data_IF_224265027365
#
_entry.id   IF_224265027365
#
_cell.length_a   1.000
_cell.length_b   1.000
_cell.length_c   1.000
_cell.angle_alpha   90.00
_cell.angle_beta   90.00
_cell.angle_gamma   90.00
#
_symmetry.space_group_name_H-M   'P 1'
#
loop_
_entity.id
_entity.type
_entity.pdbx_description
1 polymer ?
#
# COMPACT_ATOMS: atom_id res chain seq x y z
N UNK A 1 2.70 -28.17 -37.39
CA UNK A 1 1.81 -28.80 -36.61
C UNK A 1 2.02 -27.50 -35.34
N UNK A 2 0.35 -26.59 -35.09
CA UNK A 2 0.74 -25.25 -34.19
C UNK A 2 0.39 -26.13 -32.35
N UNK A 3 0.98 -25.54 -31.80
CA UNK A 3 0.95 -26.15 -30.50
C UNK A 3 -0.77 -25.63 -29.86
N UNK A 4 -0.63 -26.06 -28.58
CA UNK A 4 -2.13 -25.79 -27.79
C UNK A 4 -1.91 -24.37 -27.57
N UNK A 5 -0.66 -24.23 -26.42
CA UNK A 5 -0.30 -22.93 -26.01
C UNK A 5 -0.36 -21.77 -26.94
N UNK A 6 0.55 -22.06 -28.54
CA UNK A 6 0.49 -20.82 -29.46
C UNK A 6 -1.10 -20.51 -29.69
N UNK A 7 -1.73 -21.38 -29.88
CA UNK A 7 -3.64 -20.94 -30.14
C UNK A 7 -3.65 -19.68 -29.06
N UNK A 8 -3.93 -20.72 -27.93
CA UNK A 8 -4.07 -19.60 -26.70
C UNK A 8 -3.61 -18.39 -26.34
N UNK A 9 -2.58 -18.25 -27.35
CA UNK A 9 -1.52 -17.08 -26.77
C UNK A 9 -2.05 -16.16 -27.66
N UNK A 10 -2.20 -16.52 -29.23
CA UNK A 10 -2.85 -15.58 -30.26
C UNK A 10 -4.23 -15.30 -30.01
N UNK A 11 -4.93 -15.94 -29.86
CA UNK A 11 -6.51 -15.76 -29.17
C UNK A 11 -6.79 -14.81 -28.41
N UNK A 12 -5.95 -14.99 -27.39
CA UNK A 12 -5.85 -14.10 -26.69
C UNK A 12 -5.47 -12.85 -26.62
N UNK A 13 -4.25 -12.55 -28.05
CA UNK A 13 -4.15 -11.13 -28.28
C UNK A 13 -4.96 -10.62 -28.95
N UNK A 14 -5.71 -11.29 -30.13
CA UNK A 14 -6.63 -11.22 -31.52
C UNK A 14 -7.56 -10.51 -30.24
N UNK A 15 -8.26 -11.24 -28.95
CA UNK A 15 -9.68 -11.11 -28.08
C UNK A 15 -9.39 -9.62 -27.17
N UNK A 16 -7.81 -8.50 -27.48
CA UNK A 16 -7.27 -7.72 -26.79
C UNK A 16 -6.69 -8.38 -25.28
N UNK A 17 -6.99 -9.71 -24.91
CA UNK A 17 -6.17 -10.06 -23.41
C UNK A 17 -7.41 -10.06 -22.75
N UNK A 18 -7.20 -10.55 -21.85
CA UNK A 18 -8.08 -11.04 -20.19
C UNK A 18 -8.92 -10.01 -19.73
N UNK A 19 -10.13 -9.24 -19.10
CA UNK A 19 -10.33 -8.50 -18.52
C UNK A 19 -9.89 -8.54 -16.95
N UNK A 20 -8.94 -7.23 -16.89
CA UNK A 20 -8.76 -7.14 -15.55
C UNK A 20 -7.13 -7.91 -15.44
N UNK A 21 -6.44 -8.22 -16.62
CA UNK A 21 -5.05 -8.53 -16.89
C UNK A 21 -4.38 -7.35 -17.10
N UNK A 22 -2.66 -7.62 -16.71
CA UNK A 22 -2.12 -6.35 -17.28
C UNK A 22 -1.12 -7.23 -18.02
N UNK A 23 -0.99 -8.11 -17.95
CA UNK A 23 0.03 -9.13 -19.68
C UNK A 23 -1.11 -10.12 -20.25
N UNK A 24 -0.93 -10.23 -21.47
CA UNK A 24 -0.99 -11.51 -22.18
C UNK A 24 -0.85 -12.80 -20.97
N UNK A 25 -1.10 -14.41 -21.64
CA UNK A 25 -1.18 -15.34 -21.15
C UNK A 25 0.47 -15.80 -20.93
N UNK A 26 1.33 -15.55 -19.82
CA UNK A 26 2.42 -15.49 -19.36
C UNK A 26 2.68 -17.31 -19.87
N UNK A 27 2.07 -17.62 -18.67
CA UNK A 27 2.19 -19.35 -18.67
C UNK A 27 2.25 -19.86 -20.24
N UNK A 28 0.98 -19.12 -21.17
CA UNK A 28 1.24 -20.03 -22.93
C UNK A 28 2.47 -19.35 -23.49
N UNK A 29 2.59 -18.19 -23.46
CA UNK A 29 4.00 -17.69 -23.77
C UNK A 29 5.39 -18.27 -23.49
N UNK A 30 5.74 -18.38 -21.48
CA UNK A 30 6.76 -19.67 -21.62
C UNK A 30 7.09 -20.82 -22.16
N UNK A 31 5.69 -21.15 -22.08
CA UNK A 31 5.03 -23.12 -22.96
C UNK A 31 6.08 -22.87 -24.51
N UNK A 32 5.87 -21.70 -24.81
CA UNK A 32 6.27 -21.56 -26.38
C UNK A 32 7.91 -22.19 -26.34
N UNK A 33 8.03 -22.45 -27.90
CA UNK A 33 9.78 -22.92 -27.93
C UNK A 33 9.60 -22.41 -29.80
N UNK A 34 10.96 -22.56 -29.96
CA UNK A 34 11.32 -22.34 -31.36
C UNK A 34 11.00 -21.41 -31.99
N UNK A 35 10.14 -21.65 -33.66
CA UNK A 35 9.91 -20.16 -33.95
C UNK A 35 8.10 -19.86 -33.55
N UNK A 36 7.66 -20.85 -32.68
CA UNK A 36 6.77 -20.53 -32.22
C UNK A 36 6.56 -18.95 -30.93
N UNK A 37 7.62 -19.13 -30.34
CA UNK A 37 7.97 -18.56 -29.10
C UNK A 37 8.53 -17.49 -30.13
N UNK A 38 8.92 -17.26 -31.12
CA UNK A 38 9.92 -16.46 -31.80
C UNK A 38 8.63 -15.14 -32.29
N UNK A 39 7.58 -15.92 -33.23
CA UNK A 39 6.30 -15.35 -33.65
C UNK A 39 6.01 -14.62 -32.79
N UNK A 40 5.51 -15.15 -31.22
CA UNK A 40 4.68 -14.35 -30.46
C UNK A 40 5.39 -13.27 -29.78
N UNK A 41 6.13 -13.61 -29.67
CA UNK A 41 7.55 -12.37 -29.22
C UNK A 41 7.41 -11.18 -30.12
N UNK A 42 7.52 -11.27 -31.46
CA UNK A 42 7.64 -10.18 -32.46
C UNK A 42 6.19 -9.73 -32.33
N UNK A 43 5.06 -10.56 -32.15
CA UNK A 43 3.92 -10.16 -31.93
C UNK A 43 3.78 -8.96 -30.81
N UNK A 44 4.47 -9.05 -29.97
CA UNK A 44 4.02 -7.81 -28.74
C UNK A 44 4.58 -7.27 -28.90
N UNK A 45 6.21 -6.91 -29.68
CA UNK A 45 7.25 -6.20 -29.74
C UNK A 45 6.70 -5.24 -30.87
N UNK A 46 5.81 -6.18 -31.96
CA UNK A 46 4.93 -4.96 -33.05
C UNK A 46 3.70 -4.53 -32.37
N UNK A 47 2.96 -5.16 -30.76
CA UNK A 47 1.94 -4.03 -30.34
C UNK A 47 2.60 -3.19 -29.15
N UNK A 48 3.50 -3.46 -28.46
CA UNK A 48 4.38 -3.09 -27.74
C UNK A 48 4.61 -1.23 -28.60
N UNK A 49 4.81 -1.60 -29.97
CA UNK A 49 5.52 0.15 -30.69
C UNK A 49 4.39 0.45 -31.03
N UNK A 50 3.18 0.07 -31.02
CA UNK A 50 1.99 0.04 -30.99
C UNK A 50 0.86 1.53 -29.98
N UNK A 51 1.65 0.65 -28.77
CA UNK A 51 1.60 1.84 -27.89
C UNK A 51 0.58 0.76 -26.69
N UNK A 52 0.89 -0.32 -26.85
CA UNK A 52 0.00 -1.43 -25.96
C UNK A 52 0.58 -1.66 -25.11
N UNK A 53 -0.17 -1.10 -23.79
CA UNK A 53 0.88 -1.61 -22.51
C UNK A 53 0.90 -2.92 -21.93
N UNK A 54 -0.22 -3.73 -22.08
CA UNK A 54 -0.12 -5.33 -22.11
C UNK A 54 0.83 -6.06 -22.54
N UNK A 55 1.23 -5.61 -24.00
CA UNK A 55 1.99 -6.17 -24.53
C UNK A 55 3.98 -6.14 -24.26
N UNK A 56 3.52 -4.73 -23.75
CA UNK A 56 4.96 -4.08 -22.71
C UNK A 56 5.10 -4.46 -21.60
N UNK A 57 4.31 -4.91 -20.63
CA UNK A 57 4.39 -5.20 -19.59
C UNK A 57 4.64 -7.28 -19.77
N UNK A 58 4.21 -8.01 -21.05
CA UNK A 58 4.23 -9.21 -20.91
C UNK A 58 5.63 -9.54 -21.41
N UNK A 59 6.50 -8.88 -22.21
CA UNK A 59 7.94 -8.41 -22.97
C UNK A 59 8.79 -8.27 -21.65
N UNK A 60 8.40 -7.64 -20.33
CA UNK A 60 9.53 -7.78 -19.25
C UNK A 60 8.95 -8.56 -18.23
N UNK A 61 7.90 -9.60 -18.30
CA UNK A 61 7.37 -10.41 -17.17
C UNK A 61 8.34 -12.01 -17.87
N UNK A 62 7.89 -11.99 -19.39
CA UNK A 62 8.60 -12.87 -20.29
C UNK A 62 9.76 -12.99 -20.61
N UNK A 63 10.79 -12.36 -19.72
CA UNK A 63 12.40 -12.38 -19.92
C UNK A 63 12.72 -11.96 -21.55
N UNK A 64 11.82 -11.40 -22.29
CA UNK A 64 11.93 -10.91 -24.11
C UNK A 64 13.30 -10.48 -24.23
N UNK A 65 14.28 -10.47 -23.30
CA UNK A 65 15.57 -9.42 -23.83
C UNK A 65 15.55 -9.00 -24.96
N UNK A 66 15.33 -9.45 -26.08
CA UNK A 66 15.74 -8.93 -27.86
C UNK A 66 14.65 -7.67 -28.02
N UNK A 67 13.57 -7.41 -26.59
CA UNK A 67 12.72 -6.23 -27.03
C UNK A 67 13.58 -5.00 -26.22
N UNK A 68 14.32 -4.88 -25.43
CA UNK A 68 15.24 -4.05 -25.06
C UNK A 68 15.13 -2.74 -25.94
N UNK A 69 15.76 -2.80 -26.49
CA UNK A 69 15.81 -1.63 -27.62
C UNK A 69 14.58 -0.62 -27.73
N UNK A 70 13.41 -1.49 -27.98
CA UNK A 70 12.40 -1.22 -28.28
C UNK A 70 11.91 -0.52 -26.86
N UNK A 71 11.94 -1.04 -25.69
CA UNK A 71 11.25 -0.59 -24.22
C UNK A 71 12.03 0.74 -23.62
N UNK A 72 13.65 0.77 -24.46
CA UNK A 72 14.68 1.61 -24.04
C UNK A 72 14.05 3.18 -24.61
N UNK A 73 13.52 2.93 -25.53
CA UNK A 73 12.88 3.88 -26.80
C UNK A 73 11.16 4.02 -26.22
N UNK A 74 10.74 3.71 -25.86
CA UNK A 74 9.18 3.64 -25.27
C UNK A 74 9.59 4.07 -23.78
N UNK A 75 10.52 3.85 -23.03
CA UNK A 75 10.73 4.24 -21.29
C UNK A 75 11.31 5.90 -21.52
N UNK A 76 11.29 6.68 -22.89
CA UNK A 76 11.60 7.66 -22.71
C UNK A 76 10.00 8.93 -22.82
N UNK A 77 8.60 7.79 -23.32
CA UNK A 77 7.51 8.84 -23.49
C UNK A 77 7.08 9.10 -22.32
N UNK A 78 6.25 10.30 -21.90
CA UNK A 78 5.87 10.69 -20.52
C UNK A 78 4.54 10.46 -19.98
N UNK A 79 3.95 9.47 -20.70
CA UNK A 79 2.62 9.12 -20.07
C UNK A 79 3.23 7.36 -19.70
N UNK A 80 2.03 6.72 -19.48
CA UNK A 80 1.67 5.66 -18.83
C UNK A 80 2.57 4.34 -19.83
N UNK A 81 2.75 4.68 -20.86
CA UNK A 81 3.74 3.54 -22.04
C UNK A 81 5.08 3.32 -21.50
N UNK A 82 5.36 4.77 -21.05
CA UNK A 82 6.81 5.14 -21.04
C UNK A 82 7.03 4.68 -19.27
N UNK A 83 6.16 4.41 -18.28
CA UNK A 83 6.42 4.06 -17.07
C UNK A 83 6.51 2.23 -17.15
N UNK A 84 5.32 1.89 -17.88
CA UNK A 84 5.48 0.67 -17.70
C UNK A 84 6.90 -0.08 -19.10
N UNK A 85 7.21 0.70 -20.02
CA UNK A 85 8.43 0.39 -20.25
C UNK A 85 9.53 0.36 -19.57
N UNK A 86 9.65 1.34 -18.52
CA UNK A 86 10.85 1.49 -17.35
C UNK A 86 10.64 0.26 -16.65
N UNK A 87 9.42 -0.19 -16.26
CA UNK A 87 9.14 -1.46 -15.40
C UNK A 87 9.81 -2.81 -15.84
N UNK A 88 9.29 -2.84 -16.94
CA UNK A 88 9.88 -3.86 -18.55
C UNK A 88 11.31 -3.78 -18.29
N UNK A 89 12.01 -2.97 -18.44
CA UNK A 89 13.43 -3.06 -18.34
C UNK A 89 14.18 -3.65 -16.90
N UNK A 90 13.97 -2.94 -15.72
CA UNK A 90 14.02 -3.33 -14.45
C UNK A 90 13.80 -4.89 -14.49
N UNK A 91 12.80 -5.25 -15.11
CA UNK A 91 12.13 -7.03 -14.65
C UNK A 91 13.73 -7.53 -16.00
N UNK A 92 13.71 -7.35 -16.54
CA UNK A 92 14.55 -7.62 -17.29
C UNK A 92 16.56 -7.57 -16.92
N UNK A 93 16.86 -6.34 -16.95
CA UNK A 93 18.15 -5.57 -16.51
C UNK A 93 18.39 -6.09 -15.14
N UNK A 94 17.31 -6.19 -14.31
CA UNK A 94 17.75 -5.98 -12.74
C UNK A 94 18.15 -4.06 -12.43
N UNK A 95 19.00 -3.76 -11.24
CA UNK A 95 18.65 -2.47 -11.34
C UNK A 95 19.24 -1.60 -12.76
N UNK A 96 18.12 -0.51 -12.77
CA UNK A 96 18.70 0.34 -13.87
C UNK A 96 18.44 1.76 -13.19
N UNK A 97 19.36 2.58 -12.80
CA UNK A 97 18.99 3.65 -12.02
C UNK A 97 18.18 4.80 -13.20
N UNK A 98 18.40 4.65 -14.60
CA UNK A 98 16.92 5.68 -15.61
C UNK A 98 15.82 4.77 -15.14
N UNK A 99 16.07 3.87 -15.76
CA UNK A 99 14.60 2.98 -15.14
C UNK A 99 14.08 3.13 -14.14
N UNK A 100 14.63 3.03 -12.97
CA UNK A 100 14.08 3.10 -11.91
C UNK A 100 13.71 4.90 -11.03
N UNK A 101 13.79 5.88 -11.92
CA UNK A 101 13.98 7.18 -11.81
C UNK A 101 12.67 7.50 -12.63
N UNK A 102 12.77 6.78 -13.41
CA UNK A 102 10.88 6.65 -14.79
C UNK A 102 9.92 5.72 -13.78
N UNK A 103 10.01 5.15 -13.05
CA UNK A 103 9.32 4.22 -12.14
C UNK A 103 8.68 5.08 -11.17
N UNK A 104 9.66 5.60 -10.35
CA UNK A 104 9.69 6.89 -9.26
C UNK A 104 8.40 7.73 -9.57
N UNK A 105 8.68 8.15 -11.22
CA UNK A 105 8.07 9.39 -11.51
C UNK A 105 6.24 8.98 -11.98
N UNK A 106 6.52 7.48 -12.04
CA UNK A 106 4.84 6.71 -12.12
C UNK A 106 4.30 6.49 -11.33
N UNK A 107 4.88 6.94 -9.86
CA UNK A 107 3.71 7.01 -8.53
C UNK A 107 3.34 8.41 -8.57
N UNK A 108 3.52 9.42 -9.08
CA UNK A 108 2.89 10.31 -9.20
C UNK A 108 2.03 10.86 -9.99
N UNK A 109 1.34 9.59 -11.35
CA UNK A 109 0.29 10.06 -11.88
C UNK A 109 -1.05 9.84 -11.07
N UNK A 110 -2.34 10.26 -11.63
CA UNK A 110 -3.18 9.85 -10.82
C UNK A 110 -3.84 8.55 -11.53
N UNK A 111 -3.38 8.07 -12.36
CA UNK A 111 -4.26 6.75 -12.12
C UNK A 111 -3.75 5.35 -11.76
N UNK A 112 -4.67 5.11 -10.71
CA UNK A 112 -4.76 3.71 -9.82
C UNK A 112 -3.95 3.12 -10.22
N UNK A 113 -4.10 2.25 -11.40
CA UNK A 113 -3.35 1.17 -11.70
C UNK A 113 -1.78 1.59 -11.93
N UNK A 114 -1.39 2.61 -12.75
CA UNK A 114 -0.11 2.60 -13.07
C UNK A 114 1.10 3.12 -12.27
N UNK A 115 0.11 3.93 -10.49
CA UNK A 115 0.67 4.11 -9.63
C UNK A 115 0.72 3.16 -8.89
N UNK A 116 -0.07 2.37 -8.55
CA UNK A 116 -0.29 0.89 -7.84
C UNK A 116 0.89 0.04 -8.47
N UNK A 117 1.36 -0.14 -9.45
CA UNK A 117 2.36 -1.03 -10.18
C UNK A 117 3.77 -0.19 -10.10
N UNK A 118 3.86 0.82 -10.11
CA UNK A 118 4.98 1.83 -10.43
C UNK A 118 5.32 1.32 -8.67
N UNK A 119 4.18 1.71 -7.52
CA UNK A 119 4.95 1.47 -6.08
C UNK A 119 5.08 -0.17 -5.93
N UNK A 120 4.74 -1.32 -6.49
CA UNK A 120 4.63 -2.22 -6.38
C UNK A 120 6.23 -2.78 -6.76
N UNK A 121 6.28 -2.27 -7.98
CA UNK A 121 8.25 -2.28 -8.69
C UNK A 121 8.96 -1.99 -7.92
N UNK A 122 8.55 -0.55 -7.33
CA UNK A 122 10.07 -0.03 -6.54
C UNK A 122 9.98 -0.55 -5.35
N UNK A 123 9.44 -1.69 -4.78
CA UNK A 123 9.50 -2.45 -3.52
C UNK A 123 10.71 -3.67 -3.37
N UNK A 124 10.85 -3.77 -4.97
CA UNK A 124 11.49 -4.92 -5.42
C UNK A 124 13.26 -4.05 -5.50
N UNK A 125 13.07 -3.17 -5.34
CA UNK A 125 14.41 -2.62 -5.91
C UNK A 125 15.25 -1.87 -4.52
N UNK A 126 16.27 -1.64 -4.51
CA UNK A 126 17.08 -1.69 -3.45
C UNK A 126 17.57 -0.37 -3.74
N UNK A 127 17.82 0.64 -2.57
CA UNK A 127 18.41 2.44 -2.52
C UNK A 127 17.93 3.22 -2.22
N UNK A 128 19.00 4.65 -2.11
CA UNK A 128 17.77 5.46 -1.78
C UNK A 128 17.20 5.84 -2.56
N UNK A 129 17.00 6.03 -4.02
CA UNK A 129 15.96 6.18 -5.09
C UNK A 129 14.93 5.50 -4.57
N UNK A 130 14.94 4.43 -4.52
CA UNK A 130 13.70 3.52 -4.55
C UNK A 130 12.71 3.95 -3.47
N UNK A 131 13.57 3.56 -2.09
CA UNK A 131 13.20 4.40 -0.67
C UNK A 131 12.14 5.45 -1.22
N UNK A 132 13.05 6.32 -1.79
CA UNK A 132 12.47 7.93 -1.96
C UNK A 132 10.96 7.65 -2.60
N UNK A 133 10.87 7.05 -3.87
CA UNK A 133 9.65 6.65 -4.60
C UNK A 133 8.62 6.18 -3.73
N UNK A 134 9.13 5.09 -2.87
CA UNK A 134 7.93 4.54 -1.85
C UNK A 134 7.68 5.02 -1.00
N UNK A 135 8.21 6.44 -0.37
CA UNK A 135 7.81 7.35 0.24
C UNK A 135 6.87 8.22 -0.03
N UNK A 136 6.81 8.89 -1.42
CA UNK A 136 6.20 9.65 -2.35
C UNK A 136 4.99 8.86 -2.69
N UNK A 137 4.61 7.29 -2.62
CA UNK A 137 4.07 6.73 -2.65
C UNK A 137 2.98 6.15 -1.81
N UNK A 138 3.76 6.55 -0.33
CA UNK A 138 2.70 6.80 0.83
C UNK A 138 1.48 7.92 0.88
N UNK A 139 1.55 8.96 -0.06
CA UNK A 139 0.98 10.06 -0.01
C UNK A 139 -0.32 9.99 -0.61
N UNK A 140 -0.04 8.97 -1.88
CA UNK A 140 -1.30 8.87 -2.51
C UNK A 140 -2.66 8.36 -2.48
N UNK A 141 -3.58 9.13 -2.73
CA UNK A 141 -4.71 8.55 -2.33
C UNK A 141 -5.73 7.41 -2.52
N UNK A 142 -5.17 6.56 -3.41
CA UNK A 142 -5.46 5.21 -3.64
C UNK A 142 -4.60 4.24 -2.43
N UNK A 143 -5.60 3.59 -1.95
CA UNK A 143 -4.83 2.62 -0.93
C UNK A 143 -3.61 1.49 -1.61
N UNK A 144 -4.42 0.70 -2.85
CA UNK A 144 -3.01 0.21 -3.33
C UNK A 144 -1.95 0.53 -3.69
N UNK A 145 -1.38 1.44 -3.99
CA UNK A 145 -0.52 2.41 -4.14
C UNK A 145 0.20 2.53 -2.48
N UNK A 146 -0.38 2.93 -1.48
CA UNK A 146 0.03 2.78 -0.17
C UNK A 146 0.33 2.25 0.23
N UNK A 147 -0.31 0.44 0.26
CA UNK A 147 -0.08 -0.88 0.53
C UNK A 147 1.43 -1.70 0.16
N UNK A 148 1.16 -1.10 -1.53
CA UNK A 148 2.84 -1.87 -2.07
C UNK A 148 3.61 -0.44 -1.30
N UNK A 149 3.55 0.28 -1.06
CA UNK A 149 5.16 0.83 -0.59
C UNK A 149 4.93 0.99 0.65
N UNK A 150 3.72 1.04 1.58
CA UNK A 150 4.10 0.04 3.12
C UNK A 150 4.84 -1.51 3.06
N UNK A 151 4.83 -2.08 1.86
CA UNK A 151 5.05 -3.35 2.16
C UNK A 151 6.74 -3.59 1.16
N UNK A 152 7.07 -2.48 0.81
CA UNK A 152 8.62 -2.68 0.10
C UNK A 152 8.95 -1.31 1.48
N UNK A 153 8.58 -0.30 2.37
CA UNK A 153 9.41 0.22 2.99
C UNK A 153 9.64 -0.89 4.60
N UNK A 154 8.58 -2.26 4.74
CA UNK A 154 8.95 -3.28 5.54
C UNK A 154 9.49 -3.87 5.40
N UNK A 155 10.35 -4.43 4.35
CA UNK A 155 11.10 -4.97 3.58
C UNK A 155 12.51 -4.31 3.93
N UNK A 156 12.83 -3.13 4.23
CA UNK A 156 14.00 -2.26 4.12
C UNK A 156 14.63 -2.71 5.56
N UNK A 157 16.12 -2.90 5.63
CA UNK A 157 16.69 -3.36 6.42
C UNK A 157 17.00 -2.19 7.66
N UNK A 158 16.77 -0.95 7.10
CA UNK A 158 16.88 -0.24 8.55
C UNK A 158 15.18 0.43 8.91
N UNK A 159 14.35 -0.15 8.26
CA UNK A 159 12.95 -0.25 8.70
C UNK A 159 12.62 -1.71 9.27
N UNK A 160 13.04 -2.88 8.92
CA UNK A 160 12.22 -4.27 9.35
C UNK A 160 12.47 -4.53 10.90
N UNK A 161 13.83 -4.18 11.80
CA UNK A 161 14.00 -4.17 12.95
C UNK A 161 13.32 -3.28 14.12
N UNK A 162 12.42 -2.37 13.06
CA UNK A 162 11.83 -1.09 14.36
C UNK A 162 10.39 -1.38 13.71
N UNK A 163 9.83 -2.19 13.40
CA UNK A 163 8.41 -2.40 13.39
C UNK A 163 7.86 -3.76 14.08
N UNK A 164 8.86 -4.57 15.15
CA UNK A 164 8.29 -5.51 15.67
C UNK A 164 8.46 -5.11 17.44
N UNK A 165 7.55 -5.00 18.19
CA UNK A 165 6.32 -5.89 18.19
C UNK A 165 5.05 -5.14 16.92
N UNK A 166 4.39 -5.69 17.37
CA UNK A 166 3.22 -4.47 16.39
C UNK A 166 2.84 -3.33 17.44
N UNK A 167 2.90 -3.35 18.29
CA UNK A 167 2.79 -2.06 19.31
C UNK A 167 4.03 -1.12 19.15
N UNK A 168 5.37 -1.40 18.49
CA UNK A 168 6.39 -0.39 18.57
C UNK A 168 5.55 1.11 17.51
N UNK A 169 6.41 1.57 17.55
CA UNK A 169 5.62 3.54 17.38
C UNK A 169 5.39 3.55 15.18
N UNK A 170 6.76 2.90 15.30
CA UNK A 170 6.65 2.46 13.61
C UNK A 170 5.90 1.59 12.81
N UNK A 171 5.46 0.62 13.47
CA UNK A 171 4.70 -0.38 12.97
C UNK A 171 3.22 0.81 13.60
N UNK A 172 2.86 1.42 14.29
CA UNK A 172 1.68 1.85 14.50
C UNK A 172 1.36 2.72 13.37
N UNK A 173 2.28 3.39 13.31
CA UNK A 173 2.03 4.85 11.83
C UNK A 173 2.14 3.66 10.94
N UNK A 174 2.55 3.02 10.27
CA UNK A 174 2.63 2.41 8.79
C UNK A 174 1.24 1.52 9.37
N UNK A 175 0.63 0.86 10.52
CA UNK A 175 -0.81 0.70 10.81
C UNK A 175 -1.60 1.68 10.08
N UNK A 176 -1.69 2.98 10.55
CA UNK A 176 -2.72 3.97 10.02
C UNK A 176 -2.14 4.68 9.15
N UNK A 177 -1.30 4.68 8.13
CA UNK A 177 -1.69 4.59 6.74
C UNK A 177 -2.04 3.48 5.76
N UNK A 178 -2.55 2.62 6.69
CA UNK A 178 -2.83 1.53 5.68
C UNK A 178 -3.86 1.61 5.91
N UNK A 179 -5.09 2.70 6.34
CA UNK A 179 -6.44 2.94 6.55
C UNK A 179 -6.66 3.70 5.16
N UNK A 180 -8.47 3.36 4.90
CA UNK A 180 -8.98 4.54 4.00
C UNK A 180 -9.41 5.81 4.67
N UNK A 181 -9.44 5.90 6.29
CA UNK A 181 -10.43 6.85 6.40
C UNK A 181 -8.63 8.22 6.25
N UNK A 182 -9.32 8.67 5.81
CA UNK A 182 -8.15 10.23 4.69
C UNK A 182 -7.58 10.89 6.26
N UNK A 183 -8.25 11.69 7.31
CA UNK A 183 -7.86 11.82 8.81
C UNK A 183 -7.15 11.44 9.24
N UNK A 184 -6.80 9.83 9.17
CA UNK A 184 -5.93 8.95 9.83
C UNK A 184 -4.85 9.21 8.76
N UNK A 185 -4.64 8.46 7.88
CA UNK A 185 -3.98 8.00 6.41
C UNK A 185 -2.95 8.78 6.17
N UNK A 186 -3.61 10.48 6.44
CA UNK A 186 -2.83 11.53 5.40
C UNK A 186 -1.79 11.79 6.41
N UNK A 187 -2.19 12.17 7.58
CA UNK A 187 -1.13 12.95 8.70
C UNK A 187 0.02 11.68 9.30
N UNK A 188 -0.62 10.62 9.39
CA UNK A 188 0.26 9.13 9.78
C UNK A 188 1.54 9.04 8.23
N UNK A 189 0.90 9.27 7.09
CA UNK A 189 1.82 9.13 5.98
C UNK A 189 3.02 10.25 6.01
N UNK A 190 2.78 11.62 6.18
CA UNK A 190 3.37 13.05 6.33
C UNK A 190 5.12 12.19 7.20
N UNK A 191 3.95 12.28 8.52
CA UNK A 191 4.74 11.63 9.95
C UNK A 191 5.65 10.63 9.60
N UNK A 192 5.41 9.51 9.22
CA UNK A 192 6.27 8.15 8.61
C UNK A 192 7.13 8.76 7.29
N UNK A 193 7.07 9.38 6.35
CA UNK A 193 7.88 10.33 5.30
C UNK A 193 9.06 10.78 5.93
N UNK A 194 8.34 11.43 7.28
CA UNK A 194 9.79 12.76 8.21
C UNK A 194 10.70 11.53 8.80
N UNK A 195 9.89 10.18 10.17
CA UNK A 195 10.72 9.72 10.04
C UNK A 195 11.61 8.88 9.29
N UNK A 196 10.99 8.49 8.44
CA UNK A 196 11.79 7.71 7.42
C UNK A 196 13.11 8.51 6.62
N UNK A 197 12.95 9.50 6.66
CA UNK A 197 14.07 10.36 6.20
C UNK A 197 14.89 10.64 7.26
N UNK A 198 14.24 10.90 8.66
CA UNK A 198 15.38 11.01 9.70
C UNK A 198 16.08 9.88 9.76
N UNK A 199 15.77 8.46 9.48
CA UNK A 199 16.34 7.53 10.04
C UNK A 199 17.55 7.34 8.17
N UNK A 200 17.35 7.94 7.56
CA UNK A 200 18.04 7.42 5.97
C UNK A 200 19.67 8.69 6.50
N UNK A 201 19.02 9.74 7.05
CA UNK A 201 20.03 10.75 7.33
C UNK A 201 20.85 10.57 8.77
N UNK A 202 20.66 9.30 9.24
CA UNK A 202 21.66 8.67 10.60
C UNK A 202 21.28 9.22 11.71
N UNK A 203 19.32 9.73 12.28
CA UNK A 203 19.25 9.70 13.21
C UNK A 203 19.30 8.94 13.74
N UNK A 204 19.39 8.30 14.72
CA UNK A 204 18.85 6.89 15.82
C UNK A 204 17.69 6.95 16.12
N UNK A 205 17.17 5.62 16.56
CA UNK A 205 15.80 5.15 16.51
C UNK A 205 15.29 5.36 17.84
N UNK A 206 16.04 5.62 18.47
CA UNK A 206 15.48 6.21 19.96
C UNK A 206 15.40 8.01 20.00
N UNK A 207 16.18 8.65 19.65
CA UNK A 207 16.12 10.29 19.30
C UNK A 207 14.56 10.54 18.51
N UNK A 208 14.42 9.79 17.97
CA UNK A 208 12.88 9.38 16.61
C UNK A 208 11.21 8.63 17.80
N UNK A 209 11.92 8.31 19.05
CA UNK A 209 11.14 7.05 20.17
C UNK A 209 10.29 6.34 19.18
N UNK A 210 11.53 5.90 18.37
CA UNK A 210 10.84 4.90 18.04
C UNK A 210 11.02 3.04 18.77
N UNK A 211 12.01 3.06 19.77
CA UNK A 211 12.13 1.80 20.36
C UNK A 211 11.19 1.63 21.56
N UNK A 212 10.54 0.70 21.03
CA UNK A 212 9.65 0.16 21.87
C UNK A 212 9.57 -0.21 23.15
N UNK A 213 9.29 0.80 24.10
CA UNK A 213 8.55 0.10 25.40
C UNK A 213 7.80 -0.17 25.76
N UNK A 214 7.36 -1.80 26.23
CA UNK A 214 5.99 -1.91 26.90
C UNK A 214 5.77 -1.89 28.11
N UNK A 215 5.12 -0.41 28.87
CA UNK A 215 4.16 -0.18 29.67
C UNK A 215 3.15 -1.25 30.64
N UNK A 216 2.74 -1.65 29.56
CA UNK A 216 1.07 -2.35 30.23
C UNK A 216 1.20 -3.82 30.34
N UNK A 217 0.59 -4.81 30.91
CA UNK A 217 0.30 -6.07 31.39
C UNK A 217 0.28 -6.70 29.80
N UNK A 218 1.27 -8.07 29.37
CA UNK A 218 0.82 -8.67 28.20
C UNK A 218 -0.70 -9.29 27.48
N UNK A 219 -1.39 -9.51 29.35
CA UNK A 219 -2.63 -10.34 29.66
C UNK A 219 -3.70 -8.92 28.24
N UNK A 220 -3.26 -7.63 28.82
CA UNK A 220 -4.41 -6.80 28.59
C UNK A 220 -4.32 -6.10 27.67
N UNK A 221 -2.87 -6.56 26.51
CA UNK A 221 -2.57 -6.32 25.44
C UNK A 221 -3.08 -7.40 24.16
N UNK A 222 -2.72 -8.88 24.84
CA UNK A 222 -3.72 -9.79 24.45
C UNK A 222 -5.59 -9.95 24.51
N UNK A 223 -6.20 -9.18 25.10
CA UNK A 223 -7.38 -9.39 25.03
C UNK A 223 -7.93 -8.21 24.04
N UNK A 224 -7.19 -7.09 23.87
CA UNK A 224 -7.41 -6.21 22.44
C UNK A 224 -7.20 -6.65 21.60
N UNK A 225 -6.54 -7.76 21.21
CA UNK A 225 -6.34 -8.63 20.07
C UNK A 225 -7.07 -9.36 19.72
N UNK A 226 -7.87 -10.26 20.63
CA UNK A 226 -9.09 -11.08 20.75
C UNK A 226 -10.45 -10.25 21.00
N UNK A 227 -11.34 -9.47 20.12
CA UNK A 227 -12.65 -9.24 21.13
C UNK A 227 -13.40 -10.56 21.21
N UNK A 228 -13.78 -10.19 22.01
CA UNK A 228 -14.72 -11.68 22.67
C UNK A 228 -16.15 -11.52 21.82
N UNK A 229 -16.62 -12.63 22.07
CA UNK A 229 -18.23 -12.12 21.23
C UNK A 229 -18.64 -11.02 21.61
N UNK A 230 -18.91 -10.18 22.67
CA UNK A 230 -19.27 -9.40 23.32
C UNK A 230 -19.18 -7.47 22.64
N UNK A 231 -17.67 -7.84 22.45
CA UNK A 231 -16.87 -6.45 21.87
C UNK A 231 -15.78 -6.33 22.70
N UNK A 232 -14.74 -5.40 22.61
CA UNK A 232 -13.65 -5.08 22.74
C UNK A 232 -13.57 -5.04 24.50
N UNK A 233 -13.08 -6.14 25.41
CA UNK A 233 -12.31 -5.30 26.85
C UNK A 233 -12.43 -3.98 27.06
N UNK A 234 -12.66 -3.05 27.65
CA UNK A 234 -12.98 -2.11 28.11
C UNK A 234 -12.10 -1.78 29.03
N UNK A 235 -11.90 -2.85 30.14
CA UNK A 235 -11.35 -2.40 31.42
C UNK A 235 -9.85 -3.00 30.71
N UNK A 236 -9.50 -3.64 30.14
CA UNK A 236 -8.30 -4.26 29.15
C UNK A 236 -7.73 -2.54 28.45
N UNK A 237 -8.33 -2.13 27.99
CA UNK A 237 -8.29 -1.09 27.21
C UNK A 237 -7.78 0.34 27.84
N UNK A 238 -8.71 0.55 28.99
CA UNK A 238 -8.02 1.61 30.05
C UNK A 238 -6.91 1.61 30.86
N UNK A 239 -6.53 0.15 30.67
CA UNK A 239 -5.19 -0.01 31.11
C UNK A 239 -4.26 0.05 30.97
N UNK A 240 -4.35 0.25 29.02
CA UNK A 240 -3.04 0.28 28.61
C UNK A 240 -2.65 1.77 28.69
N UNK A 241 -1.41 1.79 28.01
CA UNK A 241 -0.17 2.72 28.36
C UNK A 241 0.55 2.84 27.33
N UNK A 242 1.25 3.95 27.14
CA UNK A 242 2.49 4.35 26.27
C UNK A 242 2.16 3.52 25.08
N UNK A 243 2.98 2.73 24.43
CA UNK A 243 3.11 2.29 23.10
C UNK A 243 1.85 1.49 23.23
N UNK A 244 1.51 0.46 24.07
CA UNK A 244 0.49 -0.27 23.84
C UNK A 244 -1.09 0.32 23.54
N UNK A 245 -1.23 1.53 24.03
CA UNK A 245 -2.55 2.16 24.13
C UNK A 245 -2.25 3.10 22.85
N UNK A 246 -0.96 3.50 22.20
CA UNK A 246 -1.10 4.11 20.65
C UNK A 246 -1.20 2.82 19.57
N UNK A 247 -1.03 1.77 19.83
CA UNK A 247 -1.25 0.83 19.05
C UNK A 247 -2.41 0.59 19.36
N UNK A 248 -3.44 0.64 20.53
CA UNK A 248 -4.87 -0.09 20.32
C UNK A 248 -5.78 1.22 19.71
N UNK A 249 -5.13 2.24 20.05
CA UNK A 249 -6.00 3.31 19.19
C UNK A 249 -6.22 3.23 18.01
N UNK A 250 -4.60 3.53 17.29
CA UNK A 250 -4.54 2.59 15.76
C UNK A 250 -5.11 1.40 15.42
N UNK A 251 -5.45 0.67 16.00
CA UNK A 251 -5.85 -0.33 16.11
C UNK A 251 -7.39 -0.46 16.11
N UNK A 252 -8.14 0.47 16.59
CA UNK A 252 -9.71 0.92 16.69
C UNK A 252 -9.32 1.52 15.34
N UNK A 253 -9.11 2.39 15.03
CA UNK A 253 -9.24 3.47 13.59
C UNK A 253 -9.23 2.07 12.41
N UNK A 254 -8.33 1.19 12.48
CA UNK A 254 -8.62 0.03 11.51
C UNK A 254 -9.73 -0.70 11.55
N UNK A 255 -10.34 -1.19 12.82
CA UNK A 255 -11.35 -1.71 12.71
C UNK A 255 -12.43 -0.50 12.61
N UNK A 256 -12.63 0.83 12.48
CA UNK A 256 -13.63 1.50 12.47
C UNK A 256 -13.76 1.23 10.38
N UNK A 257 -12.48 1.83 10.02
CA UNK A 257 -12.59 1.37 8.71
C UNK A 257 -12.86 0.04 7.62
N UNK A 258 -12.41 -0.74 8.79
CA UNK A 258 -13.36 -2.36 8.43
C UNK A 258 -14.48 -2.52 8.64
N UNK A 259 -14.99 -1.26 9.21
CA UNK A 259 -17.15 -1.34 10.10
C UNK A 259 -17.53 -1.95 10.64
N UNK A 260 -16.80 -1.71 12.12
CA UNK A 260 -16.63 -2.69 12.76
C UNK A 260 -17.42 -1.74 13.74
N UNK A 261 -18.71 -2.28 14.22
CA UNK A 261 -19.80 -1.46 15.09
C UNK A 261 -19.57 -1.33 16.77
N UNK A 262 -18.65 -2.13 16.99
CA UNK A 262 -18.11 -1.85 18.30
C UNK A 262 -16.52 -1.26 18.21
N UNK A 263 -16.36 -0.07 17.23
CA UNK A 263 -15.69 0.35 17.35
C UNK A 263 -15.91 2.17 17.84
N UNK A 264 -16.81 2.33 17.55
CA UNK A 264 -17.05 3.33 18.02
C UNK A 264 -17.11 3.82 19.45
N UNK A 265 -17.45 2.77 19.82
CA UNK A 265 -18.03 2.44 21.58
C UNK A 265 -16.62 2.68 22.43
N UNK A 266 -15.60 2.11 21.54
CA UNK A 266 -14.58 2.26 22.50
C UNK A 266 -13.60 2.87 21.88
N UNK A 267 -13.85 3.53 21.38
CA UNK A 267 -12.95 5.33 20.94
C UNK A 267 -13.53 6.13 21.92
N UNK A 268 -15.05 6.00 22.30
CA UNK A 268 -15.52 6.85 23.63
C UNK A 268 -14.93 7.00 24.51
N UNK A 269 -15.03 5.28 25.24
CA UNK A 269 -14.79 5.01 26.35
C UNK A 269 -13.19 5.28 26.66
N UNK A 270 -12.02 5.34 25.75
CA UNK A 270 -11.03 5.82 25.42
C UNK A 270 -10.47 7.25 25.36
N UNK A 271 -11.69 8.31 25.30
CA UNK A 271 -11.84 9.36 24.81
C UNK A 271 -11.12 9.85 23.92
N UNK A 272 -11.40 9.27 22.45
CA UNK A 272 -10.41 9.55 21.48
C UNK A 272 -10.97 10.43 20.55
N UNK A 273 -11.03 11.97 21.26
CA UNK A 273 -11.77 12.81 20.35
C UNK A 273 -10.81 13.32 19.52
N UNK A 274 -9.85 12.90 18.85
CA UNK A 274 -8.94 12.38 17.92
C UNK A 274 -9.74 12.15 16.35
N UNK A 275 -10.82 11.17 16.62
CA UNK A 275 -11.51 9.85 15.99
C UNK A 275 -12.46 11.04 15.32
N UNK A 276 -13.31 11.80 15.89
CA UNK A 276 -14.42 12.61 15.25
C UNK A 276 -14.65 13.16 14.02
N UNK A 277 -13.06 13.24 13.10
CA UNK A 277 -13.22 13.53 11.93
C UNK A 277 -13.39 12.36 11.05
N UNK A 278 -12.67 11.08 11.74
CA UNK A 278 -13.36 9.70 11.04
C UNK A 278 -14.40 8.89 11.35
N UNK A 279 -15.28 9.33 12.51
CA UNK A 279 -16.32 8.55 12.34
C UNK A 279 -17.11 9.63 11.62
N UNK A 280 -17.11 10.83 11.34
CA UNK A 280 -17.82 11.65 10.26
C UNK A 280 -18.11 11.27 8.81
N UNK A 281 -16.64 10.83 9.08
CA UNK A 281 -16.50 10.51 7.79
C UNK A 281 -16.91 8.76 7.05
N UNK A 282 -17.02 8.01 8.34
CA UNK A 282 -17.70 6.65 8.03
C UNK A 282 -19.50 7.34 8.14
N UNK A 283 -19.90 7.87 8.70
CA UNK A 283 -21.45 8.22 9.08
C UNK A 283 -22.55 7.84 8.34
N UNK A 284 -22.62 7.68 6.84
CA UNK A 284 -23.24 7.94 5.85
C UNK A 284 -23.28 6.06 5.17
N UNK A 285 -22.33 5.74 5.40
CA UNK A 285 -22.14 4.38 5.00
C UNK A 285 -22.50 3.79 6.23
N UNK A 286 -22.48 4.02 7.58
CA UNK A 286 -23.07 3.13 8.88
C UNK A 286 -24.80 3.63 8.72
N UNK A 287 -25.34 4.59 8.58
CA UNK A 287 -26.73 4.77 8.24
C UNK A 287 -27.52 3.66 7.42
N UNK A 288 -26.67 3.81 5.89
CA UNK A 288 -27.02 2.58 4.76
C UNK A 288 -26.76 1.40 5.67
N UNK A 289 -26.31 0.94 6.61
CA UNK A 289 -26.39 -0.67 7.32
C UNK A 289 -27.09 -0.53 8.26
N UNK A 290 -27.92 0.73 9.05
CA UNK A 290 -28.64 0.44 10.16
C UNK A 290 -27.47 0.73 11.42
N UNK A 291 -26.93 1.04 11.08
CA UNK A 291 -25.94 0.96 12.33
C UNK A 291 -25.37 2.79 12.94
N UNK A 292 -26.27 3.46 11.92
CA UNK A 292 -25.44 5.27 12.16
C UNK A 292 -26.22 5.41 12.93
N UNK A 293 -27.31 4.54 14.17
CA UNK A 293 -27.37 5.27 15.65
C UNK A 293 -26.21 5.13 16.59
N UNK A 294 -24.94 3.85 16.43
CA UNK A 294 -24.19 3.65 17.30
C UNK A 294 -23.07 5.05 16.89
N UNK A 295 -23.11 5.35 15.79
CA UNK A 295 -21.79 6.25 15.39
C UNK A 295 -21.93 7.53 15.52
N UNK A 296 -23.56 8.08 15.41
CA UNK A 296 -23.97 9.32 15.76
C UNK A 296 -24.30 9.68 17.92
N UNK A 297 -23.99 8.43 18.18
CA UNK A 297 -24.40 8.69 19.63
C UNK A 297 -22.95 8.76 20.14
N UNK A 298 -21.92 7.87 19.24
CA UNK A 298 -20.17 7.77 19.56
C UNK A 298 -19.87 9.63 19.52
N UNK A 299 -20.04 10.40 18.24
CA UNK A 299 -20.23 11.28 17.83
C UNK A 299 -20.32 12.57 18.95
N UNK A 300 -21.88 12.08 19.41
CA UNK A 300 -21.96 13.12 20.59
C UNK A 300 -21.23 13.31 21.70
N UNK A 301 -20.84 11.82 22.32
CA UNK A 301 -20.31 11.74 23.25
C UNK A 301 -18.99 12.31 22.83
N UNK A 302 -17.88 11.64 22.13
CA UNK A 302 -16.56 12.51 22.24
C UNK A 302 -16.77 14.20 21.98
N UNK A 303 -17.60 14.72 21.35
CA UNK A 303 -17.98 16.37 21.28
C UNK A 303 -17.98 16.81 22.67
N UNK A 304 -18.80 15.76 23.22
CA UNK A 304 -19.08 16.54 25.03
C UNK A 304 -18.03 16.21 25.65
N UNK A 305 -16.96 15.31 25.55
CA UNK A 305 -15.93 14.82 26.03
C UNK A 305 -14.35 16.00 25.66
N UNK A 306 -14.36 17.06 24.25
CA UNK A 306 -13.58 17.31 23.81
C UNK A 306 -14.22 19.16 23.82
N UNK A 307 -15.54 19.29 24.38
CA UNK A 307 -16.10 20.53 25.12
C UNK A 307 -15.19 20.98 26.24
N UNK A 308 -15.67 19.41 27.23
CA UNK A 308 -14.94 19.81 28.73
C UNK A 308 -13.73 19.67 28.58
N UNK A 309 -12.99 19.67 27.80
CA UNK A 309 -11.19 19.77 28.13
C UNK A 309 -10.92 20.84 27.65
N UNK A 310 -11.97 21.86 26.62
CA UNK A 310 -11.87 23.32 26.72
C UNK A 310 -11.96 24.41 27.54
N UNK A 311 -12.50 23.34 28.51
CA UNK A 311 -13.41 24.66 29.61
C UNK A 311 -12.80 24.45 31.05
N UNK A 312 -11.00 23.53 31.15
CA UNK A 312 -10.08 23.83 32.21
C UNK A 312 -8.94 24.29 31.45
#
# INVERSE_FOLDING_TARGET
MTSREYRIFFEEIEAGGAHGTVTYALSSLEALKGEERREAENRLIALAQTGDLRAVETLGLAGVHRSLLVLERLSKATNDLGSAAARAILQLMGPDEAALARVAEGVKTISRVESAFAAYELRFQDGPKAIVGLLDALMHPFSATRANALLGLQEQPIIAPLIEPRQSPLWVLMQDVSTDLKSVWKPAAERLRATIRALMDGVAPAELGLVYESTSLPGDVARVWTPNDHGFDFDALLRLRGHDLAWAKSYLFHRLALRDDRAPEAMVVLGMTEALPALRATLDLAEQRGEGAVHRSALAALEAQAAAVKDE
#
